data_IF_247827349050
#
_entry.id   IF_247827349050
#
_cell.length_a   1.000
_cell.length_b   1.000
_cell.length_c   1.000
_cell.angle_alpha   90.00
_cell.angle_beta   90.00
_cell.angle_gamma   90.00
#
_symmetry.space_group_name_H-M   'P 1'
#
loop_
_entity.id
_entity.type
_entity.pdbx_description
1 polymer ?
#
# COMPACT_ATOMS: atom_id res chain seq x y z
N UNK A 1 8.09 -17.12 -2.56
CA UNK A 1 7.05 -16.15 -3.44
C UNK A 1 7.31 -16.21 -4.67
N UNK A 2 6.70 -15.64 -5.63
CA UNK A 2 6.67 -14.78 -7.11
C UNK A 2 8.27 -14.59 -7.00
N UNK A 3 8.86 -14.86 -7.78
CA UNK A 3 10.26 -13.95 -7.65
C UNK A 3 9.87 -12.82 -8.50
N UNK A 4 8.87 -12.48 -9.16
CA UNK A 4 8.37 -10.77 -9.36
C UNK A 4 7.86 -10.17 -8.11
N UNK A 5 7.36 -10.99 -7.38
CA UNK A 5 6.61 -10.20 -5.98
C UNK A 5 7.97 -9.47 -5.23
N UNK A 6 9.06 -10.71 -5.16
CA UNK A 6 10.29 -10.20 -4.29
C UNK A 6 11.18 -8.94 -4.89
N UNK A 7 11.05 -8.89 -6.52
CA UNK A 7 12.06 -8.26 -7.12
C UNK A 7 10.89 -6.78 -6.58
N UNK A 8 9.92 -6.55 -7.17
CA UNK A 8 8.93 -5.48 -6.54
C UNK A 8 9.21 -5.07 -5.00
N UNK A 9 9.22 -5.79 -4.20
CA UNK A 9 9.35 -5.16 -3.16
C UNK A 9 10.58 -4.72 -2.64
N UNK A 10 11.86 -5.78 -3.28
CA UNK A 10 12.99 -5.10 -3.72
C UNK A 10 13.46 -3.59 -4.19
N UNK A 11 12.67 -3.39 -5.08
CA UNK A 11 12.76 -1.99 -5.46
C UNK A 11 11.83 -0.94 -4.42
N UNK A 12 10.68 -1.34 -4.09
CA UNK A 12 9.99 -0.67 -3.32
C UNK A 12 10.91 -0.40 -2.10
N UNK A 13 11.41 -0.86 -1.25
CA UNK A 13 12.27 -1.31 -0.31
C UNK A 13 13.55 -0.59 -0.71
N UNK A 14 14.09 -0.28 -1.83
CA UNK A 14 15.49 0.19 -1.64
C UNK A 14 15.51 1.83 -1.74
N UNK A 15 16.08 2.55 -0.43
CA UNK A 15 15.93 3.84 -0.07
C UNK A 15 16.76 4.73 -1.02
N UNK A 16 17.53 3.96 -1.97
CA UNK A 16 18.05 4.99 -2.42
C UNK A 16 17.86 4.93 -4.07
N UNK A 17 16.52 3.98 -4.20
CA UNK A 17 16.43 3.55 -5.56
C UNK A 17 15.24 4.69 -6.07
N UNK A 18 15.23 4.56 -7.70
CA UNK A 18 14.45 6.04 -7.82
C UNK A 18 13.07 6.04 -7.57
N UNK A 19 12.55 7.19 -7.54
CA UNK A 19 11.11 7.57 -6.87
C UNK A 19 10.08 6.95 -7.94
N UNK A 20 10.35 7.33 -9.58
CA UNK A 20 9.40 6.49 -10.06
C UNK A 20 9.52 5.10 -10.38
N UNK A 21 10.44 4.33 -10.33
CA UNK A 21 10.66 2.56 -10.17
C UNK A 21 9.53 2.60 -8.90
N UNK A 22 10.07 3.17 -8.12
CA UNK A 22 9.21 2.80 -6.23
C UNK A 22 8.07 3.13 -6.07
N UNK A 23 7.56 4.06 -7.12
CA UNK A 23 6.30 4.49 -7.27
C UNK A 23 5.81 3.27 -8.25
N UNK A 24 5.79 2.74 -9.50
CA UNK A 24 5.60 2.08 -10.18
C UNK A 24 5.54 0.63 -9.47
N UNK A 25 6.64 0.53 -8.57
CA UNK A 25 6.62 -1.16 -7.56
C UNK A 25 5.65 -1.09 -7.13
N UNK A 26 5.01 -0.14 -5.82
CA UNK A 26 4.12 0.32 -5.20
C UNK A 26 3.18 -0.26 -6.10
N UNK A 27 2.35 0.22 -7.16
CA UNK A 27 1.39 0.33 -7.86
C UNK A 27 0.82 -1.56 -8.21
N UNK A 28 2.28 -1.68 -8.92
CA UNK A 28 2.61 -3.31 -9.68
C UNK A 28 2.02 -4.25 -8.26
N UNK A 29 2.62 -4.03 -6.95
CA UNK A 29 2.43 -4.95 -5.98
C UNK A 29 0.97 -4.79 -5.63
N UNK A 30 -0.38 -4.22 -5.69
CA UNK A 30 -1.61 -4.21 -5.62
C UNK A 30 -2.35 -5.16 -6.86
N UNK A 31 -1.60 -6.02 -7.81
CA UNK A 31 -2.25 -6.99 -8.45
C UNK A 31 -2.00 -8.28 -8.13
N UNK A 32 -1.13 -8.37 -6.62
CA UNK A 32 -0.74 -9.89 -6.63
C UNK A 32 -1.48 -9.44 -5.03
N UNK A 33 -3.10 -9.52 -4.85
CA UNK A 33 -3.54 -9.20 -3.09
C UNK A 33 -3.05 -10.26 -2.44
N UNK A 34 -2.67 -10.35 -0.83
CA UNK A 34 -2.22 -11.40 -0.14
C UNK A 34 -2.00 -10.79 0.99
N UNK A 35 -2.05 -11.12 2.27
CA UNK A 35 -2.23 -11.09 3.99
C UNK A 35 -0.36 -10.58 3.71
N UNK A 36 0.37 -11.49 3.33
CA UNK A 36 1.74 -10.89 3.24
C UNK A 36 2.18 -9.83 2.26
N UNK A 37 1.37 -9.36 1.10
CA UNK A 37 1.80 -7.91 0.38
C UNK A 37 1.44 -7.19 1.21
N UNK A 38 0.30 -7.26 1.75
CA UNK A 38 -0.28 -6.24 2.87
C UNK A 38 0.50 -6.03 4.32
N UNK A 39 0.61 -6.98 4.91
CA UNK A 39 1.59 -6.51 6.05
C UNK A 39 2.64 -6.07 5.71
N UNK A 40 3.80 -6.39 4.40
CA UNK A 40 5.02 -5.79 4.29
C UNK A 40 4.47 -3.86 3.98
N UNK A 41 3.61 -3.88 2.97
CA UNK A 41 3.06 -2.35 2.90
C UNK A 41 2.71 -1.75 3.72
N UNK A 42 1.82 -2.23 4.79
CA UNK A 42 1.69 -1.55 6.47
C UNK A 42 2.68 -1.22 7.26
N UNK A 43 3.84 -2.31 6.93
CA UNK A 43 4.99 -1.60 7.61
C UNK A 43 5.73 -0.54 7.12
N UNK A 44 5.87 -0.66 5.53
CA UNK A 44 6.28 0.30 4.69
C UNK A 44 5.81 1.86 5.18
N UNK A 45 4.71 1.66 4.98
CA UNK A 45 3.73 3.10 5.10
C UNK A 45 3.16 3.63 6.53
N UNK A 46 3.74 3.16 7.31
CA UNK A 46 4.25 3.49 8.81
C UNK A 46 5.02 4.49 9.09
N UNK A 47 6.16 4.42 7.84
CA UNK A 47 7.26 5.14 8.10
C UNK A 47 6.91 6.74 7.60
N UNK A 48 6.35 7.83 8.42
CA UNK A 48 6.69 9.14 8.40
C UNK A 48 7.30 10.02 7.17
N UNK A 49 8.57 9.62 7.13
CA UNK A 49 9.50 10.54 6.83
C UNK A 49 10.09 9.62 5.04
N UNK A 50 9.22 9.06 4.38
CA UNK A 50 9.41 8.31 3.32
C UNK A 50 8.62 9.55 2.64
N UNK A 51 9.38 8.91 0.95
CA UNK A 51 8.87 10.42 0.25
C UNK A 51 7.33 9.98 -0.05
N UNK A 52 6.73 11.78 -0.37
CA UNK A 52 5.29 11.34 -0.42
C UNK A 52 4.49 10.83 -1.59
N UNK A 53 5.13 10.76 -2.51
CA UNK A 53 4.34 10.01 -3.82
C UNK A 53 4.92 8.56 -3.51
N UNK A 54 5.06 7.89 -3.06
CA UNK A 54 5.77 6.53 -2.95
C UNK A 54 4.25 6.17 -2.03
N UNK A 55 4.27 6.46 -0.62
CA UNK A 55 3.46 7.18 0.12
C UNK A 55 2.06 6.53 -0.24
N UNK A 56 1.54 7.40 -1.10
CA UNK A 56 0.55 7.96 -1.95
C UNK A 56 0.41 6.51 -2.61
N UNK A 57 0.79 5.97 -3.39
CA UNK A 57 0.78 4.82 -3.76
C UNK A 57 0.71 3.67 -3.57
N UNK A 58 1.65 3.15 -2.35
CA UNK A 58 1.20 2.82 -1.24
C UNK A 58 0.08 2.41 -0.98
N UNK A 59 -0.44 3.88 -0.25
CA UNK A 59 -1.51 3.65 0.32
C UNK A 59 -3.09 3.43 -0.57
N UNK A 60 -2.42 3.56 -2.19
CA UNK A 60 -3.73 3.75 -3.04
C UNK A 60 -3.48 1.64 -3.00
N UNK A 61 -2.38 0.87 -3.23
CA UNK A 61 -2.17 -0.29 -3.24
C UNK A 61 -2.71 -0.90 -2.03
N UNK A 62 -2.52 -0.55 -0.88
CA UNK A 62 -3.27 -1.07 0.49
C UNK A 62 -4.89 -1.39 0.35
N UNK A 63 -5.76 -0.04 -0.04
CA UNK A 63 -6.64 0.14 0.17
C UNK A 63 -7.51 -0.66 -1.20
N UNK A 64 -6.57 -1.35 -2.06
CA UNK A 64 -6.95 -2.24 -3.38
C UNK A 64 -7.02 -3.20 -2.97
N UNK A 65 -6.03 -3.57 -2.18
CA UNK A 65 -5.54 -5.42 -1.29
C UNK A 65 -6.62 -5.46 -0.70
N UNK A 66 -7.08 -4.53 0.50
CA UNK A 66 -8.00 -4.87 1.09
C UNK A 66 -9.75 -5.46 0.53
N UNK A 67 -9.98 -4.33 -0.48
CA UNK A 67 -10.87 -4.56 -0.97
C UNK A 67 -11.07 -5.93 -1.90
N UNK A 68 -9.65 -6.11 -3.01
CA UNK A 68 -9.44 -7.43 -3.63
C UNK A 68 -9.82 -8.55 -2.65
N UNK A 69 -9.22 -8.25 -1.79
CA UNK A 69 -9.35 -9.63 -0.41
C UNK A 69 -10.55 -9.87 0.18
N UNK A 70 -11.46 -8.54 0.18
CA UNK A 70 -12.69 -8.22 0.67
C UNK A 70 -12.50 -8.31 2.37
N UNK A 71 -11.24 -7.96 2.92
CA UNK A 71 -10.93 -7.92 3.89
C UNK A 71 -10.44 -6.02 4.40
N UNK A 72 -11.61 -5.80 5.42
CA UNK A 72 -11.39 -4.60 6.43
C UNK A 72 -10.56 -4.60 7.62
N UNK A 73 -10.13 -4.07 7.91
CA UNK A 73 -9.37 -4.31 9.29
C UNK A 73 -8.64 -2.78 9.95
N UNK A 74 -9.35 -1.64 10.28
CA UNK A 74 -9.89 -0.19 10.85
C UNK A 74 -8.38 -0.37 11.58
N UNK A 75 -8.04 -0.74 12.37
CA UNK A 75 -6.99 -0.85 12.98
C UNK A 75 -5.62 -0.44 12.08
N UNK A 76 -5.41 -0.96 10.76
CA UNK A 76 -4.18 -0.86 9.90
C UNK A 76 -4.36 0.93 9.73
N UNK A 77 -5.53 1.74 9.46
CA UNK A 77 -5.86 2.74 9.22
C UNK A 77 -4.86 3.84 10.29
N UNK A 78 -5.00 3.54 11.32
CA UNK A 78 -4.23 3.74 12.71
C UNK A 78 -2.54 3.78 12.87
N UNK A 79 -2.02 2.95 12.03
CA UNK A 79 -0.75 2.94 11.50
C UNK A 79 -0.09 3.50 10.38
N UNK A 80 -0.57 4.25 9.32
CA UNK A 80 -0.39 4.26 8.43
C UNK A 80 0.20 5.60 8.56
N UNK A 81 1.25 6.39 8.33
CA UNK A 81 1.39 7.75 7.44
C UNK A 81 0.16 8.71 7.13
N UNK A 82 0.12 9.89 6.98
CA UNK A 82 -0.86 10.60 6.87
C UNK A 82 -1.33 10.44 5.19
N UNK A 83 -0.41 10.30 4.72
CA UNK A 83 -0.46 10.28 3.12
C UNK A 83 -0.88 9.10 2.55
N UNK A 84 -0.48 7.78 3.19
CA UNK A 84 -0.85 6.35 2.83
C UNK A 84 -2.20 6.31 3.56
N UNK A 85 -2.48 6.87 4.26
CA UNK A 85 -3.76 7.27 5.14
C UNK A 85 -4.94 7.39 4.53
N UNK A 86 -4.90 8.79 3.76
CA UNK A 86 -5.79 9.52 3.14
C UNK A 86 -6.10 8.74 1.49
N UNK A 87 -4.86 7.92 1.08
CA UNK A 87 -4.75 7.68 -0.32
C UNK A 87 -5.99 6.24 -0.21
N UNK A 88 -5.46 5.44 1.01
CA UNK A 88 -6.25 4.02 1.46
C UNK A 88 -7.91 4.41 1.55
N UNK A 89 -7.84 5.63 2.02
CA UNK A 89 -9.42 5.96 2.85
C UNK A 89 -9.89 6.54 1.17
N UNK A 90 -9.66 7.07 0.70
CA UNK A 90 -9.98 7.50 -0.74
C UNK A 90 -10.44 6.13 -1.86
N UNK A 91 -9.39 5.06 -1.95
CA UNK A 91 -9.88 3.49 -2.59
C UNK A 91 -11.15 3.18 -1.71
N UNK A 92 -10.79 2.75 -0.65
CA UNK A 92 -12.42 2.14 0.36
C UNK A 92 -13.27 3.35 0.10
N UNK A 93 -13.56 4.16 0.36
CA UNK A 93 -14.94 5.33 0.41
C UNK A 93 -15.56 4.88 -1.38
N UNK A 94 -14.17 4.92 -2.16
CA UNK A 94 -14.96 4.68 -3.75
C UNK A 94 -15.19 3.50 -4.05
N UNK A 95 -14.48 2.52 -3.27
CA UNK A 95 -15.29 1.20 -3.92
C UNK A 95 -15.68 0.00 -2.89
N UNK A 96 -15.59 0.40 -1.88
CA UNK A 96 -16.42 -0.20 -0.12
C UNK A 96 -16.85 0.69 1.06
N UNK A 97 -17.79 2.00 0.18
CA UNK A 97 -17.88 2.49 1.41
C UNK A 97 -19.11 2.19 2.39
N UNK A 98 -20.00 0.84 2.45
CA UNK A 98 -20.21 0.42 3.29
C UNK A 98 -19.30 -0.05 4.70
N UNK A 99 -18.04 0.06 4.62
CA UNK A 99 -16.61 -0.15 5.47
C UNK A 99 -16.55 1.06 6.15
N UNK A 100 -17.19 1.93 5.84
CA UNK A 100 -16.44 3.25 6.83
C UNK A 100 -17.68 3.97 7.27
N UNK A 101 -18.75 3.19 7.40
CA UNK A 101 -20.43 3.61 8.16
C UNK A 101 -20.32 2.91 9.66
#
# INVERSE_FOLDING_TARGET
MNNHIEQLLEILFDPIGRIDERDDAAIYLAKYPSNEILEKLVIFASNSEENQIILASVGESIGEIMVALNKFDPSILGKLAATAKIETLGVISGKKPEWLR
#
